data_IF_827108012764
#
_entry.id   IF_827108012764
#
_cell.length_a   1.000
_cell.length_b   1.000
_cell.length_c   1.000
_cell.angle_alpha   90.00
_cell.angle_beta   90.00
_cell.angle_gamma   90.00
#
_symmetry.space_group_name_H-M   'P 1'
#
loop_
_entity.id
_entity.type
_entity.pdbx_description
1 polymer ?
#
# COMPACT_ATOMS: atom_id res chain seq x y z
N UNK A 1 29.81 1.22 0.56
CA UNK A 1 29.02 0.92 -0.75
C UNK A 1 28.19 1.97 -1.28
N UNK A 2 27.09 2.68 -0.12
CA UNK A 2 26.38 3.76 -0.52
C UNK A 2 27.25 4.83 -0.97
N UNK A 3 28.34 5.62 -0.53
CA UNK A 3 29.21 6.59 -0.93
C UNK A 3 29.79 6.32 -2.73
N UNK A 4 29.90 4.95 -2.80
CA UNK A 4 30.45 4.76 -4.01
C UNK A 4 29.61 4.84 -4.98
N UNK A 5 28.15 4.06 -4.76
CA UNK A 5 26.86 4.46 -5.97
C UNK A 5 26.44 6.10 -5.78
N UNK A 6 26.69 6.60 -4.68
CA UNK A 6 25.78 8.30 -5.43
C UNK A 6 26.98 9.17 -5.21
N UNK A 7 28.60 8.46 -4.78
CA UNK A 7 29.21 9.75 -5.23
C UNK A 7 29.54 11.09 -4.42
N UNK A 8 28.63 10.72 -2.78
CA UNK A 8 28.72 11.83 -1.93
C UNK A 8 28.38 10.88 -0.34
N UNK A 9 29.34 11.81 0.39
CA UNK A 9 29.42 11.88 1.77
C UNK A 9 28.00 11.76 2.74
N UNK A 10 27.57 10.42 3.57
CA UNK A 10 26.06 10.72 3.80
C UNK A 10 26.24 11.55 5.24
N UNK A 11 25.27 12.15 4.73
CA UNK A 11 24.97 13.30 6.00
C UNK A 11 24.16 12.60 7.21
N UNK A 12 24.90 13.18 8.48
CA UNK A 12 24.58 12.28 9.85
C UNK A 12 23.74 13.39 10.49
N UNK A 13 23.21 14.15 10.24
CA UNK A 13 22.33 15.95 10.69
C UNK A 13 21.49 14.98 11.78
N UNK A 14 21.42 14.13 12.07
CA UNK A 14 20.13 13.48 12.97
C UNK A 14 20.63 11.96 13.45
N UNK A 15 20.47 12.14 14.39
CA UNK A 15 20.86 10.69 15.28
C UNK A 15 19.80 9.63 15.02
N UNK A 16 20.50 8.54 14.35
CA UNK A 16 19.42 7.26 13.72
C UNK A 16 18.68 6.89 14.32
N UNK A 17 18.80 6.38 15.88
CA UNK A 17 18.39 5.94 16.81
C UNK A 17 16.77 6.48 16.59
N UNK A 18 16.93 7.83 17.24
CA UNK A 18 16.26 8.57 17.99
C UNK A 18 15.31 9.40 16.38
N UNK A 19 15.55 9.05 15.47
CA UNK A 19 15.06 10.00 14.00
C UNK A 19 13.93 9.04 13.79
N UNK A 20 13.94 7.70 14.74
CA UNK A 20 13.07 6.66 13.82
C UNK A 20 12.32 6.86 15.52
N UNK A 21 12.45 7.02 16.67
CA UNK A 21 11.37 7.09 17.59
C UNK A 21 10.56 8.52 17.61
N UNK A 22 11.51 9.49 17.12
CA UNK A 22 10.50 10.99 16.89
C UNK A 22 9.63 10.90 15.70
N UNK A 23 10.47 10.27 14.56
CA UNK A 23 9.28 10.06 13.56
C UNK A 23 7.58 9.37 14.10
N UNK A 24 7.71 8.38 14.51
CA UNK A 24 6.73 7.63 15.46
C UNK A 24 5.61 8.45 15.98
N UNK A 25 6.65 8.75 17.23
CA UNK A 25 5.58 9.90 17.77
C UNK A 25 4.94 11.07 17.55
N UNK A 26 5.44 11.70 16.09
CA UNK A 26 5.11 12.31 15.81
C UNK A 26 3.59 11.79 14.68
N UNK A 27 4.05 10.87 14.05
CA UNK A 27 2.97 10.29 13.25
C UNK A 27 1.60 9.82 14.68
N UNK A 28 1.94 9.33 15.94
CA UNK A 28 1.12 9.27 16.65
C UNK A 28 0.08 10.35 17.18
N UNK A 29 0.90 11.39 17.33
CA UNK A 29 0.44 13.18 17.18
C UNK A 29 -0.63 13.42 16.10
N UNK A 30 0.10 12.84 15.03
CA UNK A 30 -0.92 13.71 13.50
C UNK A 30 -2.23 12.74 13.86
N UNK A 31 -2.58 11.26 13.98
CA UNK A 31 -3.30 10.13 14.35
C UNK A 31 -4.33 10.38 15.12
N UNK A 32 -4.04 11.85 16.24
CA UNK A 32 -4.28 12.22 17.47
C UNK A 32 -5.71 12.98 17.42
N UNK A 33 -7.09 12.76 17.47
CA UNK A 33 -7.78 13.34 17.91
C UNK A 33 -7.99 14.85 18.76
N UNK A 34 -6.56 14.63 19.45
CA UNK A 34 -6.89 15.18 20.80
C UNK A 34 -5.76 16.55 20.59
N UNK A 35 -4.97 16.08 19.58
CA UNK A 35 -3.35 17.18 19.94
C UNK A 35 -3.72 18.10 18.47
N UNK A 36 -3.83 19.03 18.32
CA UNK A 36 -3.62 19.90 17.02
C UNK A 36 -2.20 20.42 17.07
N UNK A 37 -2.05 20.04 15.75
CA UNK A 37 -0.38 19.63 15.18
C UNK A 37 -0.64 20.96 13.86
N UNK A 38 0.74 20.57 13.23
CA UNK A 38 1.09 21.99 12.19
C UNK A 38 0.89 20.63 10.97
N UNK A 39 0.17 21.21 9.96
CA UNK A 39 -0.22 20.10 9.30
C UNK A 39 1.50 19.76 8.31
N UNK A 40 1.49 18.43 8.17
CA UNK A 40 2.41 17.25 7.84
C UNK A 40 1.77 16.64 6.75
N UNK A 41 1.90 16.13 5.80
CA UNK A 41 1.49 15.06 5.14
C UNK A 41 2.67 14.08 4.08
N UNK A 42 2.40 12.82 4.83
CA UNK A 42 3.67 11.64 4.26
C UNK A 42 2.96 11.18 3.20
N UNK A 43 3.58 11.07 1.88
CA UNK A 43 3.17 10.52 0.87
C UNK A 43 4.61 8.89 0.83
N UNK A 44 3.84 7.97 0.84
CA UNK A 44 4.63 6.80 0.47
C UNK A 44 4.18 5.75 -0.53
N UNK A 45 4.91 5.11 -0.82
CA UNK A 45 5.24 4.54 -2.44
C UNK A 45 4.58 2.93 -2.30
N UNK A 46 3.40 2.60 -2.91
CA UNK A 46 3.04 1.09 -3.13
C UNK A 46 4.36 0.03 -3.43
N UNK A 47 4.88 -0.70 -2.56
CA UNK A 47 5.98 -1.48 -3.35
C UNK A 47 5.83 -2.45 -4.40
N UNK A 48 4.60 -3.04 -4.46
CA UNK A 48 4.25 -4.01 -5.22
C UNK A 48 2.61 -3.88 -6.00
N UNK A 49 2.38 -4.67 -6.87
CA UNK A 49 1.06 -4.33 -7.82
C UNK A 49 0.10 -4.95 -6.68
N UNK A 50 -0.99 -4.82 -6.36
CA UNK A 50 -2.12 -5.36 -6.05
C UNK A 50 -3.30 -5.58 -7.30
N UNK A 51 -3.71 -6.98 -7.31
CA UNK A 51 -5.22 -7.28 -8.33
C UNK A 51 -6.42 -7.66 -7.46
N UNK A 52 -7.47 -7.91 -8.17
CA UNK A 52 -8.48 -8.23 -7.54
C UNK A 52 -9.04 -8.94 -8.39
N UNK A 53 -9.70 -10.40 -7.79
CA UNK A 53 -10.01 -11.39 -9.00
C UNK A 53 -11.40 -11.59 -7.96
N UNK A 54 -12.15 -12.05 -8.68
CA UNK A 54 -13.80 -12.25 -8.65
C UNK A 54 -13.96 -13.08 -9.92
N UNK A 55 -15.58 -13.95 -9.77
CA UNK A 55 -16.41 -14.61 -10.64
C UNK A 55 -16.13 -13.52 -11.61
N UNK A 56 -16.06 -13.82 -12.88
CA UNK A 56 -16.69 -13.08 -14.47
C UNK A 56 -18.14 -13.15 -14.29
N UNK A 57 -18.67 -11.07 -14.17
CA UNK A 57 -19.79 -10.72 -14.14
C UNK A 57 -20.33 -10.62 -15.79
N UNK A 58 -21.62 -9.78 -15.74
CA UNK A 58 -21.81 -9.43 -17.34
C UNK A 58 -20.93 -8.14 -17.80
N UNK A 59 -20.07 -8.75 -18.58
CA UNK A 59 -18.91 -8.15 -19.02
C UNK A 59 -17.97 -7.48 -18.12
N UNK A 60 -17.54 -8.07 -17.13
CA UNK A 60 -16.77 -7.59 -16.10
C UNK A 60 -15.65 -8.44 -16.27
N UNK A 61 -14.28 -8.01 -15.91
CA UNK A 61 -12.93 -8.96 -16.14
C UNK A 61 -12.87 -9.76 -14.84
N UNK A 62 -12.68 -10.70 -14.99
CA UNK A 62 -11.99 -12.05 -13.32
C UNK A 62 -11.05 -11.13 -12.45
N UNK A 63 -10.04 -10.76 -13.38
CA UNK A 63 -9.24 -10.51 -12.76
C UNK A 63 -8.69 -8.49 -12.97
N UNK A 64 -8.54 -7.40 -12.08
CA UNK A 64 -8.34 -6.69 -12.47
C UNK A 64 -7.54 -6.30 -11.54
N UNK A 65 -6.08 -5.01 -11.96
CA UNK A 65 -5.22 -4.74 -11.16
C UNK A 65 -5.83 -3.06 -10.89
N UNK A 66 -6.09 -3.28 -8.96
CA UNK A 66 -6.76 -2.49 -7.78
C UNK A 66 -5.18 -1.25 -7.69
N UNK A 67 -4.13 -1.76 -7.53
CA UNK A 67 -3.24 -0.81 -7.26
C UNK A 67 -1.83 -1.08 -7.40
N UNK A 68 -1.60 -0.12 -8.47
CA UNK A 68 -0.13 -0.28 -9.42
C UNK A 68 1.09 0.05 -8.38
N UNK A 69 2.42 -1.26 -8.88
CA UNK A 69 3.35 -0.51 -8.27
C UNK A 69 4.24 0.80 -8.34
N UNK A 70 4.60 0.93 -7.09
CA UNK A 70 5.11 2.40 -6.61
C UNK A 70 3.92 3.58 -6.90
N UNK A 71 3.14 2.87 -6.91
CA UNK A 71 1.46 4.07 -6.56
C UNK A 71 1.82 4.93 -5.45
N UNK A 72 1.86 5.97 -4.95
CA UNK A 72 1.01 6.86 -4.22
C UNK A 72 0.24 6.55 -2.88
N UNK A 73 0.50 6.70 -1.51
CA UNK A 73 -0.27 5.82 -0.39
C UNK A 73 0.09 7.42 0.48
N UNK A 74 -1.19 7.52 0.74
CA UNK A 74 -2.37 6.99 0.90
C UNK A 74 -3.32 6.34 0.00
N UNK A 75 -4.31 5.99 -0.26
CA UNK A 75 -4.79 6.01 -1.76
C UNK A 75 -6.35 4.57 -1.68
N UNK A 76 -7.19 5.49 -1.85
CA UNK A 76 -8.38 4.81 -1.96
C UNK A 76 -9.14 4.28 -3.51
N UNK A 77 -8.71 3.01 -3.76
CA UNK A 77 -9.95 2.73 -5.20
C UNK A 77 -11.41 2.12 -4.90
N UNK A 78 -11.93 3.13 -5.55
CA UNK A 78 -13.63 2.68 -5.10
C UNK A 78 -14.16 1.94 -6.42
N UNK A 79 -14.20 0.80 -6.47
CA UNK A 79 -14.55 -0.49 -7.14
C UNK A 79 -16.37 -0.51 -7.05
N UNK A 80 -17.47 -0.61 -8.44
CA UNK A 80 -18.52 -1.16 -8.87
C UNK A 80 -18.20 -2.45 -9.25
N UNK A 81 -19.50 -3.00 -9.20
CA UNK A 81 -19.83 -4.54 -9.47
C UNK A 81 -21.02 -4.54 -9.66
N UNK A 82 -21.64 -5.34 -11.15
CA UNK A 82 -23.08 -5.36 -10.80
C UNK A 82 -23.20 -7.04 -11.01
N UNK A 83 -23.97 -7.33 -10.00
CA UNK A 83 -23.93 -8.50 -9.21
C UNK A 83 -25.58 -9.05 -8.80
N UNK A 84 -26.24 -9.45 -8.92
CA UNK A 84 -27.74 -9.60 -8.61
C UNK A 84 -27.98 -10.89 -7.60
N UNK A 85 -26.55 -11.60 -7.18
CA UNK A 85 -26.35 -12.82 -6.23
C UNK A 85 -25.19 -12.63 -5.48
N UNK A 86 -24.80 -13.03 -4.11
CA UNK A 86 -23.75 -12.91 -3.53
C UNK A 86 -22.49 -13.70 -4.65
N UNK A 87 -21.78 -12.72 -4.26
CA UNK A 87 -20.08 -12.99 -5.09
C UNK A 87 -19.00 -13.08 -3.71
N UNK A 88 -17.85 -14.06 -4.64
CA UNK A 88 -16.59 -13.94 -3.88
C UNK A 88 -15.52 -12.74 -4.31
N UNK A 89 -15.13 -11.98 -3.70
CA UNK A 89 -14.07 -11.14 -3.92
C UNK A 89 -12.43 -11.34 -2.97
N UNK A 90 -11.61 -11.86 -3.89
CA UNK A 90 -9.99 -12.14 -3.58
C UNK A 90 -9.16 -10.52 -4.00
N UNK A 91 -8.49 -10.79 -3.04
CA UNK A 91 -7.23 -9.84 -3.49
C UNK A 91 -6.11 -10.89 -3.28
N UNK A 92 -5.04 -9.90 -4.10
CA UNK A 92 -3.92 -10.91 -4.42
C UNK A 92 -2.52 -10.17 -5.32
N UNK A 93 -1.13 -10.47 -4.95
CA UNK A 93 -0.73 -10.61 -5.93
C UNK A 93 -0.30 -10.99 -6.92
N UNK A 94 0.18 -10.44 -8.15
CA UNK A 94 0.39 -10.70 -9.44
C UNK A 94 1.64 -11.73 -9.18
N UNK A 95 1.56 -13.14 -10.22
CA UNK A 95 2.65 -14.00 -10.27
C UNK A 95 3.83 -13.08 -10.74
N UNK A 96 3.79 -12.07 -11.21
CA UNK A 96 4.88 -10.92 -11.76
C UNK A 96 5.17 -10.33 -11.27
N UNK A 97 4.69 -9.99 -9.62
CA UNK A 97 5.16 -8.72 -8.96
C UNK A 97 6.26 -9.25 -8.02
N UNK A 98 7.01 -10.47 -8.35
CA UNK A 98 8.09 -10.84 -7.55
C UNK A 98 8.13 -10.72 -6.08
N UNK A 99 7.32 -10.93 -5.63
CA UNK A 99 7.12 -10.38 -3.88
C UNK A 99 7.74 -11.83 -3.21
N UNK A 100 8.72 -11.49 -2.23
CA UNK A 100 9.31 -12.49 -1.39
C UNK A 100 8.84 -13.25 -0.33
N UNK A 101 7.50 -13.47 -0.98
CA UNK A 101 6.63 -13.96 -0.06
C UNK A 101 6.04 -15.52 -0.65
N UNK A 102 5.90 -16.99 -0.30
CA UNK A 102 5.32 -17.80 -0.90
C UNK A 102 3.77 -17.78 -1.37
N UNK A 103 2.73 -16.73 -0.20
CA UNK A 103 1.70 -16.81 -0.17
C UNK A 103 1.23 -15.05 -1.30
N UNK A 104 0.71 -15.43 -2.13
CA UNK A 104 0.68 -14.42 -3.22
C UNK A 104 -1.29 -14.18 -2.77
N UNK A 105 -1.79 -14.53 -2.22
CA UNK A 105 -3.29 -14.15 -1.62
C UNK A 105 -3.32 -13.26 -0.23
N UNK A 106 -3.82 -12.39 -0.57
CA UNK A 106 -3.67 -11.19 0.50
C UNK A 106 -4.97 -11.20 0.96
N UNK A 107 -6.48 -11.68 1.00
CA UNK A 107 -7.38 -12.12 1.44
C UNK A 107 -8.54 -12.20 0.49
N UNK A 108 -9.40 -12.64 1.28
CA UNK A 108 -11.11 -13.48 0.56
C UNK A 108 -12.09 -12.79 1.13
N UNK A 109 -13.21 -11.93 0.53
CA UNK A 109 -13.94 -11.19 1.13
C UNK A 109 -15.49 -12.04 0.24
N UNK A 110 -16.54 -12.39 1.12
CA UNK A 110 -17.82 -12.20 0.57
C UNK A 110 -18.78 -11.38 0.58
N UNK A 111 -19.30 -10.76 -1.05
CA UNK A 111 -20.10 -9.61 -0.71
C UNK A 111 -21.34 -10.48 -0.87
N UNK A 112 -22.45 -9.83 -0.23
CA UNK A 112 -23.61 -10.32 -0.15
C UNK A 112 -24.76 -9.19 -0.49
#
# INVERSE_FOLDING_TARGET
>A
MVRKVFQQEPSMTVSQDEAMAWSCALQCAILSPIFKMRDFAVVDAQSYTIERWSDPGKGEDSRVEVLPRSHQLPFNKMLTFYRSKPFHLETRYPQEAAVPHPDLQLGNFTVS
#
